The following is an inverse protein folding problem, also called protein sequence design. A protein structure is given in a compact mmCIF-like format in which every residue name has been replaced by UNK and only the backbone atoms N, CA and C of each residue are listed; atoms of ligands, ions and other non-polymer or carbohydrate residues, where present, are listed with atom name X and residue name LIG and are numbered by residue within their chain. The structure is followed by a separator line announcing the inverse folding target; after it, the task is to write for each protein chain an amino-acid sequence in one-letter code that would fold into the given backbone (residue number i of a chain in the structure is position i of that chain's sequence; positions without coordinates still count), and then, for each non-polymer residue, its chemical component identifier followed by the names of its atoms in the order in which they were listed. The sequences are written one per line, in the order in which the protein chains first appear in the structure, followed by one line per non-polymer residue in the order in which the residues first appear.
data_IF_427232015550
#
_entry.id   IF_427232015550
#
_cell.length_a   1.000
_cell.length_b   1.000
_cell.length_c   1.000
_cell.angle_alpha   90.00
_cell.angle_beta   90.00
_cell.angle_gamma   90.00
#
_symmetry.space_group_name_H-M   'P 1'
#
loop_
_entity.id
_entity.type
_entity.pdbx_description
1 polymer ?
#
# COMPACT_ATOMS: atom_id res chain seq x y z
N UNK A 1 8.28 54.71 -57.76
CA UNK A 1 7.42 55.22 -56.62
C UNK A 1 6.93 54.10 -55.82
N UNK A 2 8.06 52.62 -55.60
CA UNK A 2 7.22 51.89 -54.82
C UNK A 2 8.19 50.95 -53.75
N UNK A 3 7.82 51.12 -52.42
CA UNK A 3 8.69 50.69 -51.47
C UNK A 3 8.18 49.41 -51.29
N UNK A 4 9.35 48.36 -51.34
CA UNK A 4 8.91 47.47 -50.97
C UNK A 4 9.91 47.04 -49.55
N UNK A 5 8.72 46.51 -48.44
CA UNK A 5 9.06 46.43 -47.24
C UNK A 5 9.10 45.15 -46.90
N UNK A 6 10.53 44.48 -46.53
CA UNK A 6 10.65 43.22 -46.67
C UNK A 6 10.68 43.08 -45.00
N UNK A 7 9.91 42.33 -44.46
CA UNK A 7 9.33 41.17 -43.32
C UNK A 7 10.64 39.85 -43.19
N UNK A 8 11.22 40.15 -42.39
CA UNK A 8 12.05 39.17 -41.88
C UNK A 8 11.46 38.56 -40.50
N UNK A 9 10.80 37.14 -40.93
CA UNK A 9 10.24 36.39 -40.07
C UNK A 9 11.51 35.37 -39.29
N UNK A 10 11.89 35.32 -37.81
CA UNK A 10 12.47 35.07 -37.22
C UNK A 10 11.73 34.00 -36.62
N UNK A 11 11.88 32.61 -37.27
CA UNK A 11 11.65 31.36 -36.29
C UNK A 11 12.22 30.75 -35.08
N UNK A 12 11.63 31.22 -34.05
CA UNK A 12 12.18 30.44 -33.11
C UNK A 12 12.14 29.29 -32.67
N UNK A 13 13.09 28.52 -32.85
CA UNK A 13 12.98 27.01 -32.59
C UNK A 13 13.01 26.97 -31.30
N UNK A 14 11.84 26.56 -30.84
CA UNK A 14 12.15 25.75 -29.43
C UNK A 14 12.12 24.52 -29.41
N UNK A 15 13.51 24.44 -28.77
CA UNK A 15 13.74 22.92 -28.38
C UNK A 15 13.01 22.42 -27.01
N UNK A 16 11.74 21.63 -27.32
CA UNK A 16 11.12 21.01 -26.04
C UNK A 16 11.81 19.84 -26.29
N UNK A 17 13.26 20.22 -24.81
CA UNK A 17 13.69 18.98 -23.95
C UNK A 17 12.92 18.32 -23.39
N UNK A 18 12.41 16.96 -24.13
CA UNK A 18 11.31 16.13 -23.27
C UNK A 18 12.36 15.67 -22.45
N UNK A 19 12.00 15.98 -21.24
CA UNK A 19 12.54 15.11 -19.86
C UNK A 19 12.20 13.59 -20.18
N UNK A 20 12.37 12.75 -20.71
CA UNK A 20 12.21 11.82 -20.23
C UNK A 20 11.09 11.19 -18.81
N UNK A 21 10.43 11.21 -18.68
CA UNK A 21 9.36 10.20 -17.30
C UNK A 21 9.69 9.04 -17.52
N UNK A 22 10.63 8.38 -17.01
CA UNK A 22 10.95 7.31 -16.68
C UNK A 22 9.67 6.87 -15.94
N UNK A 23 8.59 6.46 -16.82
CA UNK A 23 7.53 5.69 -16.37
C UNK A 23 8.17 4.31 -15.34
N UNK A 24 8.24 4.73 -14.12
CA UNK A 24 8.59 3.45 -13.76
C UNK A 24 7.08 1.94 -13.40
N UNK A 25 7.36 1.27 -13.84
CA UNK A 25 6.50 -0.02 -14.29
C UNK A 25 5.70 -0.16 -12.23
N UNK A 26 4.53 0.86 -12.75
CA UNK A 26 4.43 0.63 -11.14
C UNK A 26 3.35 -0.44 -11.26
N UNK A 27 3.90 -1.45 -10.85
CA UNK A 27 3.20 -3.00 -10.91
C UNK A 27 1.48 -2.28 -9.84
N UNK A 28 0.81 -2.87 -9.96
CA UNK A 28 -0.65 -2.81 -9.31
C UNK A 28 -1.50 -3.83 -9.25
N UNK A 29 -2.30 -4.21 -8.29
CA UNK A 29 -2.93 -5.73 -8.24
C UNK A 29 -4.02 -4.81 -7.63
N UNK A 30 -5.39 -5.71 -7.82
CA UNK A 30 -6.36 -5.15 -6.84
C UNK A 30 -7.20 -6.47 -5.64
N UNK A 31 -7.55 -6.12 -4.69
CA UNK A 31 -7.97 -7.02 -3.65
C UNK A 31 -9.32 -6.54 -3.93
N UNK A 32 -10.50 -7.54 -3.88
CA UNK A 32 -11.92 -7.67 -3.79
C UNK A 32 -11.97 -7.32 -1.98
N UNK A 33 -12.93 -6.15 -1.92
CA UNK A 33 -13.34 -6.17 -0.47
C UNK A 33 -15.03 -6.29 -0.22
N UNK A 34 -15.83 -7.08 -1.79
CA UNK A 34 -17.07 -7.40 -1.63
C UNK A 34 -17.73 -8.75 -0.79
N UNK A 35 -16.58 -9.50 -0.21
CA UNK A 35 -16.75 -10.24 0.64
C UNK A 35 -16.20 -10.36 2.05
N UNK A 36 -16.21 -8.93 2.37
CA UNK A 36 -15.73 -8.48 3.53
C UNK A 36 -16.42 -7.55 4.34
N UNK A 37 -17.47 -8.01 5.45
CA UNK A 37 -17.43 -7.40 7.03
C UNK A 37 -16.93 -7.04 7.48
N UNK A 38 -16.93 -5.48 7.30
CA UNK A 38 -15.76 -4.56 7.94
C UNK A 38 -16.04 -4.41 9.61
N UNK A 39 -17.12 -5.06 10.03
CA UNK A 39 -17.85 -5.01 11.62
C UNK A 39 -17.11 -6.70 12.30
N UNK A 40 -17.03 -7.72 11.17
CA UNK A 40 -16.15 -8.55 11.85
C UNK A 40 -14.47 -8.76 11.67
N UNK A 41 -14.19 -8.74 12.93
CA UNK A 41 -12.87 -9.26 12.96
C UNK A 41 -11.75 -10.03 12.04
N UNK A 42 -12.75 -11.43 12.26
CA UNK A 42 -12.33 -12.60 11.14
C UNK A 42 -12.17 -12.07 9.71
N UNK A 43 -13.25 -11.29 9.27
CA UNK A 43 -13.07 -11.18 7.91
C UNK A 43 -12.35 -10.30 7.92
N UNK A 44 -12.03 -8.98 8.66
CA UNK A 44 -11.00 -8.05 8.40
C UNK A 44 -9.38 -8.62 8.40
N UNK A 45 -9.25 -9.41 9.22
CA UNK A 45 -8.15 -10.10 9.35
C UNK A 45 -7.70 -10.61 7.95
N UNK A 46 -8.82 -11.49 7.27
CA UNK A 46 -8.55 -12.07 6.09
C UNK A 46 -8.45 -11.48 4.94
N UNK A 47 -9.16 -9.93 4.90
CA UNK A 47 -8.87 -9.05 4.12
C UNK A 47 -7.17 -8.42 4.25
N UNK A 48 -6.97 -8.41 5.17
CA UNK A 48 -5.68 -7.74 5.78
C UNK A 48 -4.55 -8.81 5.53
N UNK A 49 -4.72 -9.77 5.31
CA UNK A 49 -3.67 -11.38 4.76
C UNK A 49 -3.75 -10.95 3.23
N UNK A 50 -4.56 -10.52 2.55
CA UNK A 50 -4.73 -10.71 1.20
C UNK A 50 -4.34 -9.60 0.32
N UNK A 51 -4.05 -8.22 1.51
CA UNK A 51 -3.58 -6.81 0.87
C UNK A 51 -1.85 -7.34 1.06
N UNK A 52 -1.57 -7.91 2.29
CA UNK A 52 -0.10 -8.32 2.39
C UNK A 52 0.17 -9.10 1.07
N UNK A 53 -0.06 -9.81 0.93
CA UNK A 53 -0.25 -11.18 -0.39
C UNK A 53 0.21 -10.47 -1.76
N UNK A 54 -0.80 -9.57 -2.07
CA UNK A 54 -0.91 -8.80 -3.12
C UNK A 54 0.34 -7.55 -3.00
N UNK A 55 0.37 -7.53 -1.62
CA UNK A 55 1.76 -5.89 -1.73
C UNK A 55 3.41 -6.95 -2.05
N UNK A 56 3.39 -8.12 -1.49
CA UNK A 56 4.32 -9.01 -1.90
C UNK A 56 4.60 -9.31 -3.46
N UNK A 57 3.53 -9.57 -3.98
CA UNK A 57 3.28 -9.82 -4.99
C UNK A 57 3.75 -8.95 -6.27
N UNK A 58 3.17 -7.66 -5.86
CA UNK A 58 3.58 -6.52 -6.91
C UNK A 58 4.96 -5.93 -6.36
N UNK A 59 5.53 -6.27 -5.34
CA UNK A 59 6.69 -5.93 -4.69
C UNK A 59 7.90 -6.60 -5.17
N UNK A 60 7.96 -8.15 -5.44
CA UNK A 60 8.71 -9.39 -5.57
C UNK A 60 9.49 -8.80 -7.38
N UNK A 61 10.58 -9.32 -7.24
CA UNK A 61 11.40 -8.66 -8.02
C UNK A 61 12.29 -9.48 -8.62
N UNK A 62 12.79 -9.34 -10.13
CA UNK A 62 13.48 -10.81 -11.03
C UNK A 62 14.89 -10.25 -10.39
N UNK A 63 15.58 -9.51 -9.22
CA UNK A 63 16.50 -9.65 -9.07
C UNK A 63 17.18 -10.99 -8.38
N UNK A 64 18.24 -11.17 -8.15
CA UNK A 64 18.75 -12.05 -7.59
C UNK A 64 18.71 -12.21 -6.31
N UNK A 65 17.97 -13.48 -5.55
CA UNK A 65 17.51 -13.39 -3.99
C UNK A 65 18.98 -13.06 -2.92
N UNK A 66 18.85 -12.11 -2.88
CA UNK A 66 20.11 -12.00 -1.98
C UNK A 66 19.71 -10.83 -0.55
N UNK A 67 19.89 -10.72 0.57
CA UNK A 67 19.78 -10.00 1.54
C UNK A 67 18.98 -8.39 1.67
N UNK A 68 19.79 -8.34 0.65
CA UNK A 68 19.44 -7.06 0.37
C UNK A 68 18.12 -6.70 -1.06
N UNK A 69 18.17 -7.28 -1.73
CA UNK A 69 16.92 -7.22 -2.60
C UNK A 69 15.47 -8.00 -1.53
N UNK A 70 16.03 -8.60 -0.78
CA UNK A 70 14.72 -9.13 0.17
C UNK A 70 14.43 -8.08 1.20
N UNK A 71 15.47 -7.65 1.45
CA UNK A 71 15.22 -6.14 2.13
C UNK A 71 13.81 -5.16 1.78
N UNK A 72 14.52 -5.01 0.43
CA UNK A 72 14.17 -3.79 -0.35
C UNK A 72 12.57 -4.33 -1.02
N UNK A 73 12.65 -5.34 -1.18
CA UNK A 73 10.94 -6.38 -1.32
C UNK A 73 9.95 -6.12 -0.41
N UNK A 74 10.91 -6.36 1.07
CA UNK A 74 10.04 -6.50 2.26
C UNK A 74 9.37 -4.60 2.34
N UNK A 75 10.93 -3.87 2.71
CA UNK A 75 10.23 -2.06 2.50
C UNK A 75 8.87 -1.63 1.70
N UNK A 76 9.20 -2.13 0.62
CA UNK A 76 7.97 -1.96 -0.75
C UNK A 76 6.76 -2.31 -0.55
N UNK A 77 6.69 -4.14 0.26
CA UNK A 77 5.60 -4.24 0.47
C UNK A 77 4.94 -3.81 1.62
N UNK A 78 5.78 -3.47 2.39
CA UNK A 78 5.02 -3.17 3.98
C UNK A 78 4.53 -1.23 3.26
N UNK A 79 5.12 -0.68 2.77
CA UNK A 79 4.89 0.60 2.28
C UNK A 79 3.50 0.39 1.46
N UNK A 80 3.00 -0.67 0.70
CA UNK A 80 2.04 -0.51 -0.15
C UNK A 80 0.84 -0.80 0.96
N UNK A 81 0.94 -2.17 1.80
CA UNK A 81 0.34 -2.59 2.60
C UNK A 81 -0.49 -1.73 3.69
N UNK A 82 0.50 -0.54 4.08
CA UNK A 82 0.45 0.68 4.61
C UNK A 82 -0.90 1.48 3.49
N UNK A 83 -0.33 2.22 2.87
CA UNK A 83 -1.06 2.89 1.94
C UNK A 83 -2.62 2.04 1.61
N UNK A 84 -2.71 0.70 1.33
CA UNK A 84 -3.65 0.34 1.13
C UNK A 84 -4.87 0.21 1.64
N UNK A 85 -3.89 0.01 3.38
CA UNK A 85 -4.65 0.31 4.75
C UNK A 85 -6.03 1.30 4.88
N UNK A 86 -4.65 2.60 4.75
CA UNK A 86 -5.09 3.99 4.42
C UNK A 86 -6.08 4.07 4.05
N UNK A 87 -5.79 4.09 2.57
CA UNK A 87 -6.63 3.95 1.53
C UNK A 87 -8.52 3.72 1.69
N UNK A 88 -8.45 2.16 2.36
CA UNK A 88 -9.66 2.09 2.56
C UNK A 88 -10.39 2.34 4.21
N UNK A 89 -9.67 2.96 4.92
CA UNK A 89 -9.84 4.42 5.16
C UNK A 89 -11.07 3.62 6.82
N UNK A 90 -10.52 1.91 7.03
CA UNK A 90 -11.75 1.07 7.83
C UNK A 90 -10.95 1.23 9.55
N UNK A 91 -11.73 1.54 10.25
CA UNK A 91 -11.41 1.73 11.89
C UNK A 91 -10.72 -0.02 12.34
N UNK A 92 -11.74 -0.81 12.23
CA UNK A 92 -11.13 -2.07 12.74
C UNK A 92 -9.79 -2.86 12.05
N UNK A 93 -9.49 -2.46 9.92
CA UNK A 93 -8.63 -2.59 10.27
C UNK A 93 -7.21 -1.66 10.06
N UNK A 94 -7.55 -1.05 10.47
CA UNK A 94 -6.10 0.08 10.94
C UNK A 94 -6.11 -0.53 12.15
N UNK A 95 -6.55 -0.83 13.59
CA UNK A 95 -6.45 -1.98 14.45
C UNK A 95 -5.98 -2.80 14.13
N UNK A 96 -6.16 -3.69 13.04
CA UNK A 96 -5.48 -5.03 12.68
C UNK A 96 -4.07 -5.40 12.22
N UNK A 97 -4.17 -3.80 11.22
CA UNK A 97 -2.42 -3.74 10.41
C UNK A 97 -1.36 -2.97 11.82
N UNK A 98 -1.89 -2.59 12.61
CA UNK A 98 -1.45 -2.08 14.20
C UNK A 98 -0.76 -3.09 14.65
N UNK A 99 -1.44 -3.93 14.47
CA UNK A 99 -1.29 -5.64 15.73
C UNK A 99 -2.24 -5.11 16.91
N UNK A 100 -2.97 -4.19 17.31
CA UNK A 100 -3.52 -3.93 18.19
C UNK A 100 -4.70 -5.02 18.59
N UNK A 101 -4.83 -5.65 19.29
CA UNK A 101 -5.68 -6.22 19.63
C UNK A 101 -7.51 -5.98 19.99
N UNK A 102 -8.31 -6.13 19.14
CA UNK A 102 -9.03 -5.41 19.25
C UNK A 102 -10.21 -5.60 20.53
N UNK A 103 -11.20 -4.70 21.13
CA UNK A 103 -11.47 -4.91 22.17
C UNK A 103 -12.35 -6.00 22.72
N UNK A 104 -12.46 -6.95 21.79
CA UNK A 104 -13.08 -8.12 21.99
C UNK A 104 -11.91 -9.12 22.31
N UNK A 105 -11.37 -9.26 21.94
CA UNK A 105 -9.82 -9.53 22.19
C UNK A 105 -9.61 -9.62 23.32
N UNK A 106 -8.77 -8.12 23.69
CA UNK A 106 -8.74 -7.53 25.00
C UNK A 106 -9.58 -8.63 26.71
N UNK A 107 -11.06 -8.22 25.77
CA UNK A 107 -11.71 -8.53 26.98
C UNK A 107 -11.89 -10.05 27.08
N UNK A 108 -11.75 -10.95 25.85
CA UNK A 108 -11.75 -12.20 26.19
C UNK A 108 -10.12 -12.80 26.67
N UNK A 109 -9.23 -11.90 26.63
CA UNK A 109 -8.07 -12.27 27.55
C UNK A 109 -7.62 -11.34 28.70
N UNK A 110 -8.51 -10.78 29.25
CA UNK A 110 -9.11 -10.53 30.36
C UNK A 110 -10.06 -11.44 31.21
N UNK A 111 -11.19 -12.10 30.88
CA UNK A 111 -11.70 -13.41 31.35
C UNK A 111 -10.83 -14.17 31.69
N UNK A 112 -10.24 -14.69 30.42
CA UNK A 112 -9.13 -16.20 31.18
C UNK A 112 -8.02 -15.61 31.96
N UNK A 113 -7.49 -14.66 32.19
CA UNK A 113 -6.57 -13.97 33.42
C UNK A 113 -7.32 -14.07 34.68
N UNK A 114 -9.00 -14.05 34.70
CA UNK A 114 -9.08 -13.65 35.94
C UNK A 114 -9.97 -15.34 36.22
N UNK A 115 -9.95 -16.22 34.98
CA UNK A 115 -10.27 -17.77 35.58
C UNK A 115 -8.79 -18.15 36.02
N UNK A 116 -7.79 -18.31 35.80
CA UNK A 116 -6.65 -18.55 36.08
C UNK A 116 -6.47 -17.98 37.50
N UNK A 117 -6.41 -16.66 37.99
CA UNK A 117 -6.57 -16.18 38.71
C UNK A 117 -7.46 -16.65 39.64
N UNK A 118 -8.37 -17.16 39.86
CA UNK A 118 -9.53 -17.94 41.03
C UNK A 118 -9.82 -19.68 41.21
N UNK A 119 -9.11 -20.09 40.34
CA UNK A 119 -8.48 -21.73 39.75
C UNK A 119 -7.73 -22.05 40.64
N UNK A 120 -6.81 -21.18 41.24
CA UNK A 120 -5.39 -21.83 42.51
C UNK A 120 -6.23 -21.54 43.81
N UNK A 121 -7.03 -22.29 43.71
CA UNK A 121 -7.30 -22.18 45.37
C UNK A 121 -7.51 -23.69 46.06
#
# INVERSE_FOLDING_TARGET
MFRAILAASILAAAAFSAAGAHAQDTQSTSVSTRDVDFNKPADVKQLYGRIRDAAYAVCESDAPATMFTAARERECANTATHDAVRNLNKPLLNEVALGRPNTESQMAMRDRRDEDRWGTR
#
